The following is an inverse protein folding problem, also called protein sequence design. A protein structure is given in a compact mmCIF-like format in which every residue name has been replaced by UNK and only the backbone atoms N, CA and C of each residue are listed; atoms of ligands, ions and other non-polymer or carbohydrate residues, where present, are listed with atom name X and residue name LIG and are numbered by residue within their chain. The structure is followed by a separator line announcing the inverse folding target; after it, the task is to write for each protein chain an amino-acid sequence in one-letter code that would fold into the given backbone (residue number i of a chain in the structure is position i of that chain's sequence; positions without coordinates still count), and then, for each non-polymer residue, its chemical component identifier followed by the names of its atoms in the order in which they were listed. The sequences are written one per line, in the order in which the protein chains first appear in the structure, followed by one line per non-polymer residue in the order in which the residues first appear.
data_IF_143533415637
#
_entry.id   IF_143533415637
#
_cell.length_a   1.000
_cell.length_b   1.000
_cell.length_c   1.000
_cell.angle_alpha   90.00
_cell.angle_beta   90.00
_cell.angle_gamma   90.00
#
_symmetry.space_group_name_H-M   'P 1'
#
loop_
_entity.id
_entity.type
_entity.pdbx_description
1 polymer ?
#
# COMPACT_ATOMS: atom_id res chain seq x y z
N UNK A 1 10.08 13.77 -14.88
CA UNK A 1 11.06 13.59 -15.80
C UNK A 1 11.36 12.02 -16.29
N UNK A 2 11.70 11.95 -18.08
CA UNK A 2 11.62 10.28 -18.61
C UNK A 2 13.13 9.92 -18.16
N UNK A 3 13.04 8.70 -18.57
CA UNK A 3 14.09 7.72 -18.90
C UNK A 3 15.45 8.18 -19.27
N UNK A 4 16.63 7.63 -19.52
CA UNK A 4 17.64 8.16 -20.78
C UNK A 4 18.61 8.05 -19.51
N UNK A 5 20.50 8.70 -19.91
CA UNK A 5 21.54 8.84 -19.68
C UNK A 5 21.86 9.07 -18.41
N UNK A 6 21.54 10.15 -17.66
CA UNK A 6 21.37 10.71 -17.09
C UNK A 6 21.18 9.63 -15.34
N UNK A 7 20.10 8.91 -15.90
CA UNK A 7 19.46 7.68 -14.93
C UNK A 7 20.45 6.34 -15.17
N UNK A 8 20.43 6.17 -16.45
CA UNK A 8 21.22 5.04 -16.69
C UNK A 8 22.73 4.99 -15.38
N UNK A 9 23.48 6.10 -15.51
CA UNK A 9 24.29 6.07 -14.63
C UNK A 9 24.14 6.81 -13.67
N UNK A 10 23.19 7.06 -12.85
CA UNK A 10 22.38 7.23 -11.81
C UNK A 10 22.39 5.70 -10.94
N UNK A 11 21.78 4.44 -11.64
CA UNK A 11 21.70 3.16 -11.81
C UNK A 11 22.97 2.65 -11.57
N UNK A 12 23.90 2.72 -12.21
CA UNK A 12 25.11 2.16 -12.25
C UNK A 12 25.88 2.86 -11.26
N UNK A 13 26.10 4.33 -10.65
CA UNK A 13 27.19 4.53 -9.41
C UNK A 13 26.17 4.08 -8.36
N UNK A 14 24.78 3.77 -7.82
CA UNK A 14 23.92 3.47 -6.75
C UNK A 14 24.59 2.03 -6.57
N UNK A 15 24.36 1.62 -7.28
CA UNK A 15 24.60 0.26 -7.72
C UNK A 15 26.34 -0.38 -7.10
N UNK A 16 26.62 0.71 -7.57
CA UNK A 16 28.41 0.62 -7.50
C UNK A 16 28.59 0.93 -5.86
N UNK A 17 28.32 2.02 -5.44
CA UNK A 17 28.32 2.69 -4.16
C UNK A 17 27.83 1.95 -2.94
N UNK A 18 26.34 0.80 -3.44
CA UNK A 18 26.26 -0.23 -2.53
C UNK A 18 26.51 -1.59 -2.40
N UNK A 19 27.73 -1.89 -3.28
CA UNK A 19 28.10 -3.09 -3.57
C UNK A 19 28.59 -3.58 -2.71
N UNK A 20 28.87 -4.72 -1.97
CA UNK A 20 29.35 -5.49 -0.78
C UNK A 20 29.04 -4.69 0.69
N UNK A 21 28.17 -3.55 0.47
CA UNK A 21 27.46 -2.94 1.82
C UNK A 21 26.07 -3.91 2.35
N UNK A 22 24.81 -4.10 1.38
CA UNK A 22 24.19 -4.84 1.50
C UNK A 22 23.06 -5.13 0.20
N UNK A 23 23.67 -4.41 -0.70
CA UNK A 23 23.54 -5.08 -2.11
C UNK A 23 22.04 -4.58 -2.57
N UNK A 24 21.37 -3.66 -1.84
CA UNK A 24 20.12 -3.23 -1.94
C UNK A 24 19.49 -2.89 -3.78
N UNK A 25 18.48 -3.63 -3.99
CA UNK A 25 17.88 -3.50 -5.06
C UNK A 25 17.35 -2.11 -5.36
N UNK A 26 17.09 -1.43 -6.12
CA UNK A 26 17.31 -0.46 -6.91
C UNK A 26 15.84 0.24 -7.90
N UNK A 27 15.30 1.08 -7.59
CA UNK A 27 14.11 1.45 -8.05
C UNK A 27 14.40 2.75 -8.59
N UNK A 28 13.24 2.91 -10.05
CA UNK A 28 13.35 4.05 -10.33
C UNK A 28 11.90 4.32 -11.37
N UNK A 29 10.66 4.63 -11.75
CA UNK A 29 9.81 4.74 -11.79
C UNK A 29 9.61 4.82 -13.25
N UNK A 30 10.20 5.87 -13.88
CA UNK A 30 10.26 6.11 -15.19
C UNK A 30 11.29 5.44 -15.91
N UNK A 31 12.13 4.00 -15.54
CA UNK A 31 12.80 3.07 -15.87
C UNK A 31 11.51 2.23 -16.51
N UNK A 32 10.00 1.86 -16.17
CA UNK A 32 9.53 0.94 -16.59
C UNK A 32 9.98 -0.56 -16.89
N UNK A 33 10.36 -0.78 -18.25
CA UNK A 33 10.31 -1.79 -18.50
C UNK A 33 12.26 -2.26 -18.98
N UNK A 34 12.44 -1.11 -18.77
CA UNK A 34 14.19 -1.09 -19.31
C UNK A 34 15.50 -1.62 -18.02
N UNK A 35 16.55 -1.70 -18.23
CA UNK A 35 17.62 -2.15 -17.19
C UNK A 35 17.82 -1.77 -16.26
N UNK A 36 17.54 -0.49 -16.18
CA UNK A 36 17.85 0.66 -15.31
C UNK A 36 17.28 0.81 -13.66
N UNK A 37 16.40 -0.56 -13.58
CA UNK A 37 15.77 -0.79 -12.28
C UNK A 37 15.62 -2.11 -11.82
N UNK A 38 15.80 -2.67 -10.95
CA UNK A 38 15.61 -3.94 -10.34
C UNK A 38 14.54 -4.69 -10.11
N UNK A 39 13.75 -3.95 -11.07
CA UNK A 39 12.27 -4.26 -10.46
C UNK A 39 11.23 -3.72 -11.46
N UNK A 40 10.43 -3.83 -12.12
CA UNK A 40 9.30 -3.18 -12.95
C UNK A 40 8.23 -2.39 -12.43
N UNK A 41 8.56 -0.79 -13.03
CA UNK A 41 7.74 0.40 -11.62
C UNK A 41 6.81 0.77 -12.33
N UNK A 42 5.53 0.37 -12.24
CA UNK A 42 4.30 0.76 -13.27
C UNK A 42 3.67 1.77 -12.35
N UNK A 43 2.94 2.65 -13.31
CA UNK A 43 2.15 4.27 -12.11
C UNK A 43 0.67 3.84 -12.42
N UNK A 44 0.14 3.62 -11.61
CA UNK A 44 -1.55 3.68 -11.86
C UNK A 44 -2.35 2.66 -12.33
N UNK A 45 -1.32 1.44 -12.19
CA UNK A 45 -2.00 0.14 -13.12
C UNK A 45 -3.10 -0.48 -12.15
N UNK A 46 -3.89 -0.53 -13.72
CA UNK A 46 -5.80 -1.21 -12.78
C UNK A 46 -5.27 -2.72 -12.56
N UNK A 47 -6.50 -3.31 -11.72
CA UNK A 47 -6.36 -4.48 -11.01
C UNK A 47 -6.42 -5.48 -12.26
N UNK A 48 -6.86 -5.49 -13.54
CA UNK A 48 -6.63 -6.21 -14.57
C UNK A 48 -5.77 -6.17 -15.22
N UNK A 49 -4.67 -5.26 -14.90
CA UNK A 49 -4.03 -4.95 -15.64
C UNK A 49 -2.58 -5.70 -14.62
N UNK A 50 -2.73 -5.46 -13.52
CA UNK A 50 -1.68 -6.63 -13.00
C UNK A 50 -2.34 -7.77 -12.63
N UNK A 51 -3.14 -8.19 -13.04
CA UNK A 51 -3.88 -9.78 -12.69
C UNK A 51 -3.18 -10.55 -14.65
N UNK A 52 -3.37 -9.88 -15.28
CA UNK A 52 -2.59 -10.20 -16.58
C UNK A 52 -1.22 -10.43 -16.30
N UNK A 53 -0.32 -9.30 -15.97
CA UNK A 53 1.03 -9.26 -15.66
C UNK A 53 1.22 -10.49 -15.11
N UNK A 54 0.64 -10.43 -13.80
CA UNK A 54 1.01 -11.70 -12.73
C UNK A 54 1.01 -13.43 -13.57
N UNK A 55 -0.32 -13.15 -14.63
CA UNK A 55 -0.01 -14.27 -14.90
C UNK A 55 0.64 -14.70 -15.83
N UNK A 56 0.75 -13.88 -16.64
CA UNK A 56 2.25 -14.20 -17.50
C UNK A 56 3.93 -14.18 -16.74
N UNK A 57 4.02 -13.71 -15.47
CA UNK A 57 4.79 -13.68 -15.16
C UNK A 57 6.52 -12.95 -15.49
N UNK A 58 7.04 -12.37 -14.21
CA UNK A 58 8.47 -11.18 -14.81
C UNK A 58 9.25 -12.14 -14.25
N UNK A 59 10.76 -11.60 -14.88
CA UNK A 59 11.62 -11.98 -14.49
C UNK A 59 11.94 -11.09 -13.19
N UNK A 60 11.66 -10.02 -12.84
CA UNK A 60 11.90 -8.87 -12.08
C UNK A 60 10.45 -8.65 -11.66
N UNK A 61 10.99 -8.40 -9.91
CA UNK A 61 9.38 -7.75 -9.02
C UNK A 61 8.64 -6.78 -9.53
N UNK A 62 7.26 -7.01 -9.96
CA UNK A 62 6.64 -5.78 -10.51
C UNK A 62 5.84 -4.61 -8.82
N UNK A 63 6.41 -3.42 -9.19
CA UNK A 63 5.67 -2.71 -7.73
C UNK A 63 5.62 -1.22 -8.13
N UNK A 64 4.06 -1.21 -8.35
CA UNK A 64 3.70 0.15 -8.76
C UNK A 64 4.27 1.41 -7.52
N UNK A 65 4.67 2.03 -8.69
CA UNK A 65 5.60 3.55 -7.88
C UNK A 65 4.59 4.17 -7.00
N UNK A 66 3.13 4.43 -7.86
CA UNK A 66 1.97 4.73 -7.36
C UNK A 66 0.92 4.25 -7.33
N UNK A 67 -0.24 3.50 -6.43
CA UNK A 67 -1.09 3.22 -7.23
C UNK A 67 -2.43 3.81 -6.17
N UNK A 68 -3.68 3.53 -6.32
CA UNK A 68 -4.99 3.76 -5.19
C UNK A 68 -4.67 5.77 -5.09
N UNK A 69 -4.74 6.43 -5.64
CA UNK A 69 -4.71 7.99 -5.53
C UNK A 69 -5.60 8.36 -4.98
N UNK A 70 -5.20 9.10 -3.79
CA UNK A 70 -6.28 8.86 -2.41
C UNK A 70 -6.58 10.59 -2.60
N UNK A 71 -6.63 11.54 -3.52
CA UNK A 71 -6.96 12.65 -3.17
C UNK A 71 -9.10 12.70 -3.55
N UNK A 72 -9.28 13.08 -2.19
CA UNK A 72 -11.17 12.68 -2.01
C UNK A 72 -11.39 11.90 -1.75
N UNK A 73 -12.40 11.41 -2.82
CA UNK A 73 -12.83 9.83 -2.99
C UNK A 73 -12.15 8.75 -4.31
N UNK A 74 -10.80 8.74 -4.40
CA UNK A 74 -10.46 8.46 -5.31
C UNK A 74 -9.97 7.01 -5.08
N UNK A 75 -9.76 6.26 -3.94
CA UNK A 75 -9.19 5.78 -3.51
C UNK A 75 -9.45 4.47 -3.83
N UNK A 76 -10.96 3.93 -4.64
CA UNK A 76 -11.79 2.71 -5.15
C UNK A 76 -11.09 1.78 -5.18
N UNK A 77 -11.61 0.64 -5.03
CA UNK A 77 -11.28 -0.52 -6.09
C UNK A 77 -9.40 -1.29 -5.48
N UNK A 78 -8.91 -0.70 -4.25
CA UNK A 78 -7.70 -1.19 -3.74
C UNK A 78 -7.98 -3.24 -3.49
N UNK A 79 -9.10 -3.42 -3.18
CA UNK A 79 -9.06 -4.66 -2.40
C UNK A 79 -9.02 -5.05 -3.95
N UNK A 80 -9.41 -5.05 -5.25
CA UNK A 80 -9.38 -5.85 -6.51
C UNK A 80 -7.94 -5.94 -6.72
N UNK A 81 -7.33 -4.56 -6.61
CA UNK A 81 -5.81 -4.87 -7.13
C UNK A 81 -4.96 -5.87 -5.74
N UNK A 82 -5.42 -5.77 -4.82
CA UNK A 82 -4.45 -6.70 -4.01
C UNK A 82 -5.11 -8.08 -4.20
N UNK A 83 -5.83 -8.21 -4.74
CA UNK A 83 -6.33 -9.93 -4.67
C UNK A 83 -5.26 -10.14 -5.86
N UNK A 84 -5.24 -9.51 -6.96
CA UNK A 84 -4.13 -9.91 -7.85
C UNK A 84 -2.67 -10.35 -7.22
N UNK A 85 -2.31 -9.00 -6.62
CA UNK A 85 -1.03 -9.09 -5.65
C UNK A 85 -0.86 -10.03 -4.95
N UNK A 86 -1.74 -10.75 -4.15
CA UNK A 86 -1.63 -12.05 -3.16
C UNK A 86 -2.07 -13.33 -4.10
N UNK A 87 -1.79 -12.79 -5.35
CA UNK A 87 -2.25 -14.49 -5.99
C UNK A 87 -1.04 -14.44 -6.98
N UNK A 88 -0.41 -13.91 -7.30
CA UNK A 88 0.83 -13.86 -8.31
C UNK A 88 2.17 -13.57 -7.70
N UNK A 89 3.37 -14.27 -7.15
CA UNK A 89 4.55 -14.33 -6.73
C UNK A 89 5.27 -13.09 -6.94
N UNK A 90 5.13 -12.91 -8.63
CA UNK A 90 6.05 -11.62 -9.00
C UNK A 90 5.45 -10.06 -8.45
N UNK A 91 4.15 -10.19 -8.28
CA UNK A 91 3.30 -8.85 -7.98
C UNK A 91 3.54 -8.63 -6.10
N UNK A 92 4.67 -7.18 -5.64
CA UNK A 92 5.29 -7.54 -4.58
C UNK A 92 4.20 -6.08 -3.66
N UNK A 93 3.16 -5.90 -4.12
CA UNK A 93 2.68 -4.73 -3.79
C UNK A 93 3.14 -3.17 -4.20
N UNK A 94 2.79 -2.19 -3.54
CA UNK A 94 3.01 -0.77 -4.35
C UNK A 94 2.43 0.44 -3.39
N UNK A 95 3.17 1.33 -3.30
CA UNK A 95 2.52 2.65 -2.98
C UNK A 95 1.80 3.67 -3.43
N UNK A 96 0.98 3.79 -2.17
CA UNK A 96 -0.07 4.49 -2.18
C UNK A 96 0.18 5.89 -2.42
N UNK A 97 -0.56 6.29 -3.38
CA UNK A 97 -0.29 8.11 -3.46
C UNK A 97 -1.80 8.41 -2.88
N UNK A 98 -1.38 9.31 -1.86
CA UNK A 98 -0.22 9.63 -0.82
C UNK A 98 -0.67 9.33 0.65
N UNK A 99 0.55 9.24 1.13
CA UNK A 99 0.44 8.86 3.07
C UNK A 99 -0.72 9.86 3.36
N UNK A 100 0.19 11.42 3.51
CA UNK A 100 -0.48 12.23 4.13
C UNK A 100 -0.81 13.40 3.34
N UNK A 101 -2.29 14.11 3.61
CA UNK A 101 -2.19 15.58 2.98
C UNK A 101 -1.30 16.35 3.40
N UNK A 102 -1.06 16.89 2.27
CA UNK A 102 0.37 18.22 2.48
C UNK A 102 -0.31 19.26 2.59
N UNK A 103 -1.26 19.63 3.37
CA UNK A 103 -1.62 21.17 3.72
C UNK A 103 -1.39 21.63 5.40
N UNK A 104 -0.78 22.92 5.32
CA UNK A 104 -0.20 23.06 6.29
C UNK A 104 -1.17 24.28 7.22
N UNK A 105 -1.15 23.95 8.56
CA UNK A 105 -2.35 24.52 9.58
C UNK A 105 -2.24 26.01 9.68
N UNK A 106 -2.78 27.08 9.23
CA UNK A 106 -2.75 28.48 9.26
C UNK A 106 -4.08 29.04 9.89
N UNK A 107 -4.24 29.90 10.40
CA UNK A 107 -5.00 30.75 10.70
C UNK A 107 -5.36 32.26 9.80
N UNK A 108 -6.47 32.34 9.49
CA UNK A 108 -6.79 33.13 9.08
C UNK A 108 -7.47 35.04 9.76
N UNK A 109 -7.36 35.88 8.83
CA UNK A 109 -7.38 37.40 9.90
C UNK A 109 -8.92 37.14 10.91
N UNK A 110 -9.46 36.40 11.05
CA UNK A 110 -10.76 35.99 11.98
C UNK A 110 -10.52 35.06 13.27
N UNK A 111 -8.94 34.11 12.75
CA UNK A 111 -8.24 33.66 13.99
C UNK A 111 -9.20 31.95 13.94
N UNK A 112 -9.53 31.79 12.46
CA UNK A 112 -10.21 30.72 12.23
C UNK A 112 -9.12 29.79 11.70
N UNK A 113 -8.87 28.63 11.94
CA UNK A 113 -8.31 27.34 11.55
C UNK A 113 -8.55 27.14 10.18
N UNK A 114 -7.95 26.49 9.20
CA UNK A 114 -7.65 26.39 7.80
C UNK A 114 -6.40 25.39 7.34
N UNK A 115 -6.30 24.24 6.90
CA UNK A 115 -5.17 23.88 5.88
C UNK A 115 -4.80 24.24 4.93
N UNK A 116 -3.78 25.09 4.52
CA UNK A 116 -3.38 26.17 3.66
C UNK A 116 -2.67 25.38 2.49
N UNK A 117 -2.39 25.65 1.24
CA UNK A 117 -1.62 25.27 0.82
C UNK A 117 -1.18 26.35 -0.38
N UNK A 118 -0.22 26.14 -1.60
CA UNK A 118 0.03 26.86 -2.66
C UNK A 118 -0.20 28.24 -2.25
N UNK A 119 -1.08 28.84 -3.46
CA UNK A 119 -1.48 30.14 -3.63
C UNK A 119 -2.20 30.59 -2.40
N UNK A 120 -2.37 30.30 -1.46
CA UNK A 120 -2.74 30.60 0.51
C UNK A 120 -1.63 31.21 1.02
N UNK A 121 -0.44 31.06 0.10
CA UNK A 121 0.61 31.36 0.67
C UNK A 121 0.95 33.32 0.31
N UNK A 122 -0.06 33.31 -1.12
CA UNK A 122 0.29 34.67 -1.43
C UNK A 122 -0.19 34.43 -3.20
N UNK A 123 -0.01 35.53 -3.86
CA UNK A 123 -0.36 35.59 -5.27
C UNK A 123 0.28 34.95 -6.42
N UNK A 124 1.90 35.43 -6.55
CA UNK A 124 3.00 34.90 -6.31
C UNK A 124 3.63 33.41 -6.34
N UNK A 125 3.22 32.94 -5.49
CA UNK A 125 3.18 31.65 -4.80
C UNK A 125 3.04 30.26 -5.88
N UNK A 126 4.02 29.51 -6.15
CA UNK A 126 3.61 28.07 -7.07
C UNK A 126 2.71 27.89 -6.36
N UNK A 127 1.54 27.37 -7.27
CA UNK A 127 0.23 26.33 -7.30
C UNK A 127 -0.37 25.87 -8.15
N UNK A 128 -0.41 24.11 -8.04
CA UNK A 128 -0.98 23.80 -9.19
C UNK A 128 -2.58 22.94 -8.75
N UNK A 129 -3.19 24.21 -8.99
CA UNK A 129 -4.80 24.20 -8.76
C UNK A 129 -4.90 23.70 -7.44
N UNK A 130 -6.03 22.89 -7.75
CA UNK A 130 -6.72 21.99 -6.76
C UNK A 130 -5.93 20.85 -6.43
N UNK A 131 -4.56 20.65 -7.25
CA UNK A 131 -4.38 19.05 -6.65
C UNK A 131 -3.29 19.23 -5.64
N UNK A 132 -3.74 19.01 -4.24
CA UNK A 132 -3.22 19.04 -2.99
C UNK A 132 -4.19 18.10 -2.17
N UNK A 133 -3.82 17.79 -1.35
CA UNK A 133 -4.10 16.99 -0.14
C UNK A 133 -4.92 15.46 -0.59
N UNK A 134 -3.96 14.74 -1.19
CA UNK A 134 -3.67 13.03 -1.90
C UNK A 134 -3.82 11.73 -0.63
N UNK A 135 -3.80 12.84 0.32
CA UNK A 135 -3.21 11.26 1.11
C UNK A 135 -4.12 11.38 2.07
N UNK A 136 -4.07 9.61 2.73
CA UNK A 136 -5.35 8.38 3.10
C UNK A 136 -5.48 8.78 4.63
N UNK A 137 -4.75 9.67 5.11
CA UNK A 137 -4.73 10.68 6.39
C UNK A 137 -4.67 12.02 6.24
N UNK A 138 -4.99 13.14 7.03
CA UNK A 138 -5.34 14.25 6.95
C UNK A 138 -4.09 14.74 7.38
N UNK A 139 -3.72 16.27 7.37
CA UNK A 139 -2.51 16.55 7.84
C UNK A 139 -2.18 16.18 9.15
N UNK A 140 -3.37 16.22 10.28
CA UNK A 140 -3.38 15.81 11.79
C UNK A 140 -3.32 14.80 11.60
N UNK A 141 -3.02 13.62 10.88
CA UNK A 141 -2.98 12.52 10.81
C UNK A 141 -4.35 11.34 11.37
N UNK A 142 -5.45 12.36 11.35
CA UNK A 142 -6.51 11.26 11.42
C UNK A 142 -6.81 10.87 9.94
N UNK A 143 -7.34 9.55 9.96
CA UNK A 143 -7.87 9.10 8.95
C UNK A 143 -8.78 9.26 7.88
N UNK A 144 -8.79 9.41 6.75
CA UNK A 144 -9.93 9.24 5.65
C UNK A 144 -10.33 7.95 5.87
N UNK A 145 -12.06 8.15 5.39
CA UNK A 145 -12.52 7.29 5.60
C UNK A 145 -12.12 6.01 4.33
N UNK A 146 -10.91 6.03 3.56
CA UNK A 146 -10.32 4.87 2.49
C UNK A 146 -9.06 4.15 3.46
N UNK A 147 -8.70 4.65 4.74
CA UNK A 147 -7.95 4.13 5.27
C UNK A 147 -8.54 2.37 5.81
N UNK A 148 -9.91 2.36 5.69
CA UNK A 148 -10.32 1.22 6.04
C UNK A 148 -10.61 0.16 5.53
N UNK A 149 -10.38 0.68 4.07
CA UNK A 149 -10.30 -0.38 3.10
C UNK A 149 -8.59 -0.75 2.88
N UNK A 150 -7.64 0.18 3.08
CA UNK A 150 -6.27 0.20 3.26
C UNK A 150 -5.83 -0.80 4.21
N UNK A 151 -6.58 -0.56 5.14
CA UNK A 151 -6.16 -1.76 6.43
C UNK A 151 -6.94 -3.33 6.22
N UNK A 152 -7.88 -3.12 5.71
CA UNK A 152 -8.34 -4.56 5.00
C UNK A 152 -7.41 -5.06 4.42
N UNK A 153 -7.21 -4.15 3.11
CA UNK A 153 -5.95 -5.31 1.65
C UNK A 153 -5.30 -5.03 2.24
N UNK A 154 -4.11 -4.54 2.90
CA UNK A 154 -3.39 -4.62 3.47
C UNK A 154 -2.99 -5.59 4.81
N UNK A 155 -4.05 -6.53 5.08
CA UNK A 155 -4.50 -7.45 6.43
C UNK A 155 -2.81 -8.34 6.06
N UNK A 156 -1.98 -8.87 6.95
CA UNK A 156 -0.91 -9.79 6.98
C UNK A 156 -1.80 -11.25 7.13
N UNK A 157 -3.00 -11.05 7.63
CA UNK A 157 -3.42 -12.23 8.75
C UNK A 157 -5.15 -12.38 7.42
N UNK A 158 -4.85 -13.73 6.74
CA UNK A 158 -6.50 -14.13 6.53
C UNK A 158 -7.24 -14.79 6.71
N UNK A 159 -8.78 -14.82 6.82
CA UNK A 159 -9.85 -15.98 7.41
C UNK A 159 -9.86 -16.25 6.37
N UNK A 160 -10.52 -17.62 6.52
CA UNK A 160 -11.28 -18.69 5.44
C UNK A 160 -12.48 -19.33 5.92
N UNK A 161 -13.69 -19.08 6.10
CA UNK A 161 -14.41 -19.72 5.76
C UNK A 161 -14.63 -21.35 5.48
N UNK A 162 -14.33 -22.26 6.43
CA UNK A 162 -14.62 -23.85 5.50
C UNK A 162 -15.71 -24.66 6.01
N UNK A 163 -16.49 -24.10 7.29
CA UNK A 163 -17.56 -24.84 7.71
C UNK A 163 -17.82 -24.21 8.87
N UNK A 164 -18.84 -22.96 8.63
CA UNK A 164 -19.25 -22.24 9.14
C UNK A 164 -20.48 -22.91 10.48
N UNK A 165 -20.70 -23.85 10.26
CA UNK A 165 -21.73 -24.10 10.72
C UNK A 165 -21.15 -25.03 12.37
N UNK A 166 -19.75 -25.44 12.01
CA UNK A 166 -19.20 -25.78 12.84
C UNK A 166 -17.86 -25.23 13.54
N UNK A 167 -18.21 -23.76 13.36
CA UNK A 167 -17.04 -22.87 13.92
C UNK A 167 -15.31 -23.38 12.76
N UNK A 168 -15.25 -23.67 11.52
CA UNK A 168 -14.10 -24.02 11.34
C UNK A 168 -13.63 -23.25 10.35
N UNK A 169 -12.08 -22.64 10.24
CA UNK A 169 -11.91 -21.70 9.67
C UNK A 169 -10.34 -21.94 8.78
N UNK A 170 -9.59 -21.54 7.92
CA UNK A 170 -8.35 -21.47 7.62
C UNK A 170 -7.62 -20.17 8.06
N UNK A 171 -6.68 -20.26 7.87
CA UNK A 171 -5.99 -18.67 8.83
C UNK A 171 -4.55 -19.08 8.04
N UNK A 172 -4.75 -17.47 6.75
CA UNK A 172 -3.20 -17.72 6.05
C UNK A 172 -2.59 -17.08 6.37
N UNK A 173 -0.88 -17.08 7.14
CA UNK A 173 -0.40 -16.31 7.61
C UNK A 173 0.78 -15.78 6.27
N UNK A 174 -0.08 -14.29 5.93
CA UNK A 174 0.84 -13.38 4.83
C UNK A 174 1.69 -12.49 5.13
N UNK A 175 2.52 -12.87 6.48
CA UNK A 175 4.10 -12.20 6.63
C UNK A 175 4.93 -12.95 6.29
N UNK A 176 5.91 -12.55 5.98
CA UNK A 176 7.02 -13.19 5.36
C UNK A 176 8.21 -13.93 6.09
N UNK A 177 8.40 -13.22 7.38
CA UNK A 177 9.06 -13.20 8.64
C UNK A 177 8.59 -13.48 9.60
N UNK A 178 7.37 -13.35 10.18
CA UNK A 178 6.59 -13.56 11.47
C UNK A 178 5.56 -14.46 11.60
N UNK A 179 5.96 -15.24 12.22
CA UNK A 179 5.23 -16.63 13.04
C UNK A 179 3.89 -16.43 13.66
N UNK A 180 2.72 -16.57 13.38
CA UNK A 180 1.54 -16.03 14.36
C UNK A 180 1.58 -16.52 15.73
N UNK A 181 2.25 -16.71 16.30
CA UNK A 181 2.49 -17.75 17.36
C UNK A 181 2.94 -16.51 18.47
N UNK A 182 3.41 -15.20 17.51
CA UNK A 182 3.32 -14.13 18.51
C UNK A 182 2.74 -12.79 18.57
N UNK A 183 1.30 -13.36 18.05
CA UNK A 183 0.05 -12.90 17.88
C UNK A 183 -0.96 -13.67 19.04
N UNK A 184 -2.08 -12.61 19.66
CA UNK A 184 -3.00 -13.68 20.30
C UNK A 184 -4.09 -13.22 19.47
N UNK A 185 -4.82 -13.90 18.95
CA UNK A 185 -6.13 -13.78 18.42
C UNK A 185 -7.05 -13.94 19.15
N UNK A 186 -8.52 -12.80 19.10
CA UNK A 186 -9.65 -12.54 19.75
C UNK A 186 -10.61 -12.76 18.97
N UNK A 187 -11.68 -13.31 19.22
CA UNK A 187 -12.65 -13.32 18.39
C UNK A 187 -14.39 -12.85 19.18
N UNK A 188 -14.64 -12.82 18.78
CA UNK A 188 -16.24 -13.15 19.11
C UNK A 188 -17.41 -13.24 18.20
N UNK A 189 -18.46 -14.69 18.85
CA UNK A 189 -19.43 -14.77 18.45
C UNK A 189 -20.74 -13.92 18.42
N UNK A 190 -21.64 -13.44 17.12
CA UNK A 190 -22.42 -12.60 17.63
C UNK A 190 -23.63 -13.07 17.00
N UNK A 191 -24.99 -13.35 18.06
CA UNK A 191 -26.09 -13.64 17.27
C UNK A 191 -27.25 -12.43 17.37
N UNK A 192 -27.71 -12.15 16.68
CA UNK A 192 -28.18 -10.68 16.36
C UNK A 192 -27.69 -9.38 17.13
N UNK A 193 -26.41 -9.28 16.71
CA UNK A 193 -25.70 -7.97 16.94
C UNK A 193 -25.19 -8.05 18.65
N UNK A 194 -25.47 -9.27 19.20
CA UNK A 194 -25.19 -9.27 20.34
C UNK A 194 -24.45 -10.27 20.48
N UNK A 195 -23.24 -10.04 21.57
CA UNK A 195 -22.04 -11.20 22.21
C UNK A 195 -22.69 -12.13 22.88
N UNK A 196 -22.44 -13.41 22.41
CA UNK A 196 -23.02 -14.46 22.81
C UNK A 196 -21.75 -15.35 23.30
N UNK A 197 -20.33 -15.30 22.79
CA UNK A 197 -19.63 -15.81 23.00
C UNK A 197 -18.27 -15.37 22.59
N UNK A 198 -17.46 -15.17 23.72
CA UNK A 198 -15.75 -14.46 23.12
C UNK A 198 -14.86 -15.42 23.41
N UNK A 199 -13.83 -15.55 22.69
CA UNK A 199 -12.24 -16.04 23.02
C UNK A 199 -10.92 -16.21 22.54
N UNK A 200 -10.52 -16.74 22.57
CA UNK A 200 -8.60 -16.22 22.39
C UNK A 200 -8.04 -17.76 22.07
N UNK A 201 -7.19 -17.86 21.27
CA UNK A 201 -6.72 -18.88 20.51
C UNK A 201 -4.95 -17.84 20.07
N UNK A 202 -4.09 -19.03 20.18
CA UNK A 202 -3.03 -18.41 19.54
C UNK A 202 -2.67 -19.71 18.93
N UNK A 203 -2.16 -19.32 17.61
CA UNK A 203 -1.80 -20.55 16.48
C UNK A 203 -0.56 -20.20 15.52
N UNK A 204 0.11 -21.88 15.92
CA UNK A 204 1.39 -21.82 15.23
C UNK A 204 0.95 -22.23 13.99
N UNK A 205 1.16 -20.82 12.86
CA UNK A 205 1.20 -20.65 11.41
C UNK A 205 2.39 -19.86 11.33
N UNK A 206 3.50 -20.65 10.31
CA UNK A 206 4.82 -20.41 9.87
C UNK A 206 4.32 -19.08 9.05
N UNK A 207 5.26 -18.43 8.23
CA UNK A 207 5.51 -17.56 7.45
C UNK A 207 4.99 -18.29 6.24
N UNK A 208 3.92 -17.12 5.16
CA UNK A 208 3.74 -17.82 4.11
C UNK A 208 2.71 -19.09 3.94
N UNK A 209 2.46 -19.95 5.60
CA UNK A 209 1.75 -21.27 5.72
C UNK A 209 -0.16 -20.71 5.72
N UNK A 210 -0.34 -21.92 5.31
CA UNK A 210 -1.78 -21.65 5.20
C UNK A 210 -2.66 -22.92 6.35
N UNK A 211 -3.13 -22.73 7.53
CA UNK A 211 -3.61 -24.04 8.32
C UNK A 211 -5.08 -23.70 9.06
#
# INVERSE_FOLDING_TARGET
AGNGYNFYEAYLWVKQADKGLMDRPVNYERAQWEWNSDMYVPQYPSASWLESIGRLGSDRPVVPSEYAHAMGNSTGGLWDQWKAIYQYPNLQGGYIWDWVDQGILVKDENGREYWAYGGDFGTNMPSDGNFCCNGIVNPDRNPHPAMSEVKYAHQNVAFEATDLANGKFNVLNRFYFTNLKKYMISYEVKENDKVVRRGKVSLDVAPQEKK
#
